data_IF_355200642697
#
_entry.id   IF_355200642697
#
_cell.length_a   1.000
_cell.length_b   1.000
_cell.length_c   1.000
_cell.angle_alpha   90.00
_cell.angle_beta   90.00
_cell.angle_gamma   90.00
#
_symmetry.space_group_name_H-M   'P 1'
#
loop_
_entity.id
_entity.type
_entity.pdbx_description
1 polymer ?
#
# COMPACT_ATOMS: atom_id res chain seq x y z
N UNK A 1 8.11 -148.45 57.29
CA UNK A 1 6.79 -149.61 57.47
C UNK A 1 5.61 -148.90 57.41
N UNK A 2 4.45 -149.34 56.31
CA UNK A 2 3.54 -148.38 56.16
C UNK A 2 3.41 -147.35 55.29
N UNK A 3 3.08 -147.46 54.22
CA UNK A 3 1.91 -147.69 52.88
C UNK A 3 1.07 -147.02 53.65
N UNK A 4 0.49 -146.94 51.99
CA UNK A 4 -1.06 -146.30 51.43
C UNK A 4 -1.18 -144.67 50.98
N UNK A 5 -0.89 -144.10 50.13
CA UNK A 5 -2.17 -143.94 49.17
C UNK A 5 -3.02 -143.16 49.43
N UNK A 6 -3.56 -142.36 48.66
CA UNK A 6 -3.61 -141.74 46.95
C UNK A 6 -4.67 -140.70 46.71
N UNK A 7 -4.71 -140.66 45.56
CA UNK A 7 -5.95 -140.25 45.15
C UNK A 7 -7.00 -139.12 45.86
N UNK A 8 -7.76 -137.77 45.24
CA UNK A 8 -7.87 -137.61 44.14
C UNK A 8 -7.36 -136.11 43.78
N UNK A 9 -7.32 -135.87 42.22
CA UNK A 9 -8.87 -135.28 41.84
C UNK A 9 -8.41 -134.24 41.08
N UNK A 10 -8.61 -133.75 39.99
CA UNK A 10 -8.47 -132.93 39.01
C UNK A 10 -9.37 -131.66 38.84
N UNK A 11 -8.94 -130.34 39.01
CA UNK A 11 -9.94 -129.55 38.33
C UNK A 11 -8.97 -128.40 37.59
N UNK A 12 -9.59 -128.48 36.22
CA UNK A 12 -9.12 -127.82 35.31
C UNK A 12 -9.23 -126.55 35.30
N UNK A 13 -8.68 -125.42 34.83
CA UNK A 13 -8.96 -124.22 34.24
C UNK A 13 -8.82 -123.16 34.28
N UNK A 14 -7.69 -122.21 34.37
CA UNK A 14 -8.06 -120.47 33.53
C UNK A 14 -6.24 -120.61 33.46
N UNK A 15 -5.78 -120.27 31.92
CA UNK A 15 -4.44 -119.83 31.82
C UNK A 15 -4.67 -118.31 32.56
N UNK A 16 -3.94 -118.42 33.39
CA UNK A 16 -4.22 -116.82 33.82
C UNK A 16 -2.57 -116.37 33.16
N UNK A 17 -3.38 -115.71 32.13
CA UNK A 17 -2.63 -114.63 31.66
C UNK A 17 -1.50 -113.73 32.31
N UNK A 18 -0.57 -113.93 32.58
CA UNK A 18 0.28 -113.08 33.83
C UNK A 18 1.06 -111.98 32.48
N UNK A 19 -0.13 -110.90 32.02
CA UNK A 19 0.36 -109.40 31.40
C UNK A 19 1.18 -108.59 31.93
N UNK A 20 2.80 -109.01 31.82
CA UNK A 20 3.90 -108.82 32.40
C UNK A 20 3.75 -106.83 32.30
N UNK A 21 3.88 -106.73 33.93
CA UNK A 21 3.90 -105.13 34.23
C UNK A 21 4.75 -104.09 33.63
N UNK A 22 5.47 -104.76 32.95
CA UNK A 22 5.93 -103.67 31.68
C UNK A 22 4.86 -102.92 30.72
N UNK A 23 4.02 -103.65 30.11
CA UNK A 23 3.36 -103.30 29.46
C UNK A 23 1.89 -101.93 29.84
N UNK A 24 2.00 -102.40 31.14
CA UNK A 24 0.72 -101.39 31.71
C UNK A 24 1.52 -100.03 32.34
N UNK A 25 2.56 -100.22 32.68
CA UNK A 25 3.89 -98.96 32.50
C UNK A 25 3.79 -98.11 31.94
N UNK A 26 4.13 -99.07 30.46
CA UNK A 26 4.69 -97.91 29.12
C UNK A 26 2.86 -97.64 28.64
N UNK A 27 2.01 -98.19 28.81
CA UNK A 27 0.44 -97.47 28.49
C UNK A 27 0.11 -96.02 29.33
N UNK A 28 0.31 -96.63 30.77
CA UNK A 28 0.43 -95.62 32.01
C UNK A 28 1.47 -94.39 31.10
N UNK A 29 2.45 -94.48 30.66
CA UNK A 29 3.71 -93.70 30.17
C UNK A 29 3.27 -92.77 29.01
N UNK A 30 2.76 -94.03 27.77
CA UNK A 30 1.88 -93.20 26.96
C UNK A 30 1.17 -92.05 27.23
N UNK A 31 0.07 -92.80 28.15
CA UNK A 31 -1.16 -91.59 28.74
C UNK A 31 -0.96 -90.34 28.83
N UNK A 32 0.13 -90.54 30.17
CA UNK A 32 0.58 -89.47 30.42
C UNK A 32 1.20 -88.25 29.71
N UNK A 33 2.18 -88.97 28.63
CA UNK A 33 2.99 -88.22 27.49
C UNK A 33 1.56 -87.59 26.30
N UNK A 34 0.01 -88.14 26.21
CA UNK A 34 -0.80 -87.72 25.53
C UNK A 34 -1.60 -86.88 26.33
N UNK A 35 -1.64 -86.60 27.77
CA UNK A 35 -2.10 -85.59 28.34
C UNK A 35 -1.31 -84.40 28.63
N UNK A 36 0.04 -84.92 28.93
CA UNK A 36 1.06 -83.53 28.58
C UNK A 36 1.07 -82.50 27.15
N UNK A 37 0.86 -83.78 25.89
CA UNK A 37 1.15 -83.28 25.26
C UNK A 37 -0.13 -82.15 24.71
N UNK A 38 -1.41 -82.74 24.80
CA UNK A 38 -3.21 -81.66 25.08
C UNK A 38 -2.66 -80.61 26.03
N UNK A 39 -2.21 -80.55 27.08
CA UNK A 39 -2.04 -79.94 27.81
C UNK A 39 -0.75 -78.88 27.70
N UNK A 40 0.15 -78.87 27.16
CA UNK A 40 0.80 -78.09 26.26
C UNK A 40 0.38 -77.37 24.89
N UNK A 41 -0.44 -78.04 24.23
CA UNK A 41 -1.33 -77.50 22.99
C UNK A 41 -2.23 -76.27 23.69
N UNK A 42 -3.17 -76.80 24.83
CA UNK A 42 -3.83 -76.09 25.31
C UNK A 42 -3.20 -74.33 26.05
N UNK A 43 -1.84 -74.60 26.66
CA UNK A 43 -1.25 -73.46 27.33
C UNK A 43 -0.66 -73.14 25.75
N UNK A 44 -0.30 -73.47 24.94
CA UNK A 44 0.25 -72.82 23.29
C UNK A 44 -0.78 -71.72 23.04
N UNK A 45 -2.44 -72.70 22.93
CA UNK A 45 -3.44 -71.76 22.50
C UNK A 45 -3.51 -70.63 22.91
N UNK A 46 -3.78 -70.41 24.59
CA UNK A 46 -4.60 -69.74 25.19
C UNK A 46 -3.38 -68.40 25.39
N UNK A 47 -2.08 -69.00 25.67
CA UNK A 47 -1.08 -67.86 25.23
C UNK A 47 -1.26 -67.39 23.21
N UNK A 48 -1.28 -67.36 22.55
CA UNK A 48 -1.70 -67.27 21.49
C UNK A 48 -2.95 -66.47 21.54
N UNK A 49 -3.65 -66.87 22.21
CA UNK A 49 -4.93 -66.15 21.90
C UNK A 49 -5.18 -64.79 22.72
N UNK A 50 -4.82 -64.77 24.18
CA UNK A 50 -4.04 -63.05 25.00
C UNK A 50 -3.04 -62.34 24.03
N UNK A 51 -2.07 -62.89 23.42
CA UNK A 51 -1.21 -61.97 22.23
C UNK A 51 -1.85 -61.65 21.66
N UNK A 52 -2.79 -62.11 20.64
CA UNK A 52 -3.54 -62.07 19.67
C UNK A 52 -4.87 -60.63 19.99
N UNK A 53 -5.11 -60.88 21.15
CA UNK A 53 -6.14 -59.86 21.87
C UNK A 53 -5.42 -58.54 22.05
N UNK A 54 -4.19 -58.85 22.47
CA UNK A 54 -3.59 -57.10 23.06
C UNK A 54 -2.90 -56.83 21.64
N UNK A 55 -3.07 -57.56 20.35
CA UNK A 55 -2.48 -56.92 19.44
C UNK A 55 -3.65 -56.22 18.50
N UNK A 56 -4.89 -56.73 18.50
CA UNK A 56 -6.13 -56.71 18.20
C UNK A 56 -6.59 -54.92 18.82
N UNK A 57 -6.26 -54.41 20.15
CA UNK A 57 -6.60 -53.37 20.90
C UNK A 57 -5.40 -52.44 20.58
N UNK A 58 -3.93 -52.99 20.69
CA UNK A 58 -2.89 -51.90 20.03
C UNK A 58 -3.55 -51.03 18.66
N UNK A 59 -3.66 -52.28 17.85
CA UNK A 59 -4.31 -51.87 16.45
C UNK A 59 -4.95 -51.00 16.39
N UNK A 60 -6.62 -51.23 17.42
CA UNK A 60 -7.58 -50.30 17.32
C UNK A 60 -7.30 -49.15 17.72
N UNK A 61 -6.69 -49.02 18.91
CA UNK A 61 -6.14 -47.57 19.47
C UNK A 61 -5.40 -46.42 18.74
N UNK A 62 -4.30 -47.21 18.25
CA UNK A 62 -3.89 -46.48 16.80
C UNK A 62 -4.51 -46.27 15.90
N UNK A 63 -5.27 -46.78 15.33
CA UNK A 63 -6.33 -46.76 14.33
C UNK A 63 -7.67 -44.88 14.78
N UNK A 64 -7.67 -45.25 15.81
CA UNK A 64 -8.53 -44.48 16.85
C UNK A 64 -7.82 -42.96 16.75
N UNK A 65 -6.80 -43.19 17.08
CA UNK A 65 -5.88 -41.91 17.29
C UNK A 65 -5.54 -41.32 15.40
N UNK A 66 -4.70 -42.07 14.73
CA UNK A 66 -5.02 -41.85 13.05
C UNK A 66 -6.24 -41.00 12.92
N UNK A 67 -7.78 -41.76 13.25
CA UNK A 67 -8.66 -41.29 12.81
C UNK A 67 -8.66 -39.65 13.26
N UNK A 68 -8.85 -39.53 14.32
CA UNK A 68 -8.56 -38.66 15.22
C UNK A 68 -7.72 -37.14 14.76
N UNK A 69 -6.57 -38.04 14.55
CA UNK A 69 -5.54 -37.28 13.99
C UNK A 69 -5.81 -36.56 12.27
N UNK A 70 -6.31 -37.08 11.69
CA UNK A 70 -6.90 -37.18 10.32
C UNK A 70 -8.19 -36.18 10.53
N UNK A 71 -9.16 -36.28 11.21
CA UNK A 71 -10.17 -35.31 11.49
C UNK A 71 -9.75 -33.87 11.82
N UNK A 72 -8.92 -33.73 12.64
CA UNK A 72 -8.35 -32.75 13.53
C UNK A 72 -7.86 -31.69 11.84
N UNK A 73 -6.78 -32.48 11.42
CA UNK A 73 -6.08 -32.09 10.16
C UNK A 73 -7.09 -31.37 9.06
N UNK A 74 -8.11 -32.13 8.96
CA UNK A 74 -9.14 -31.85 8.04
C UNK A 74 -10.08 -30.29 8.17
N UNK A 75 -10.28 -30.57 9.68
CA UNK A 75 -11.19 -29.47 10.41
C UNK A 75 -10.26 -27.97 10.12
N UNK A 76 -8.50 -28.42 10.40
CA UNK A 76 -7.86 -27.25 10.27
C UNK A 76 -7.47 -26.83 8.76
N UNK A 77 -7.75 -27.86 7.79
CA UNK A 77 -7.48 -27.39 6.30
C UNK A 77 -8.72 -26.34 5.95
N UNK A 78 -9.75 -27.13 6.36
CA UNK A 78 -10.77 -26.21 5.99
C UNK A 78 -11.13 -24.65 7.04
N UNK A 79 -10.34 -24.69 7.59
CA UNK A 79 -10.13 -23.31 8.69
C UNK A 79 -9.43 -22.64 7.64
N UNK A 80 -7.92 -23.00 7.68
CA UNK A 80 -7.38 -22.30 6.77
C UNK A 80 -7.61 -21.75 5.23
N UNK A 81 -8.14 -22.97 4.35
CA UNK A 81 -8.99 -22.48 3.32
C UNK A 81 -9.77 -21.42 2.90
N UNK A 82 -11.10 -21.31 4.43
CA UNK A 82 -11.92 -20.35 4.89
C UNK A 82 -11.36 -18.97 5.05
N UNK A 83 -9.91 -18.97 5.90
CA UNK A 83 -9.47 -17.95 6.01
C UNK A 83 -8.75 -17.41 4.73
N UNK A 84 -8.44 -18.27 3.90
CA UNK A 84 -7.87 -18.01 2.83
C UNK A 84 -8.49 -17.22 1.60
N UNK A 85 -9.98 -17.75 1.61
CA UNK A 85 -10.77 -17.46 0.72
C UNK A 85 -11.19 -15.82 1.20
N UNK A 86 -11.36 -15.68 2.51
CA UNK A 86 -11.15 -13.99 3.37
C UNK A 86 -10.29 -13.33 3.01
N UNK A 87 -9.21 -13.67 3.28
CA UNK A 87 -8.00 -13.06 2.58
C UNK A 87 -7.96 -12.65 1.32
N UNK A 88 -8.17 -13.61 0.16
CA UNK A 88 -8.58 -13.35 -1.70
C UNK A 88 -9.37 -12.41 -1.61
N UNK A 89 -10.46 -12.37 -0.89
CA UNK A 89 -11.70 -11.67 -1.56
C UNK A 89 -11.18 -9.69 -0.66
N UNK A 90 -10.53 -10.20 0.28
CA UNK A 90 -9.94 -8.91 0.78
C UNK A 90 -8.93 -8.44 -0.65
N UNK A 91 -8.00 -9.06 -0.81
CA UNK A 91 -7.29 -8.52 -1.89
C UNK A 91 -7.35 -8.44 -3.05
N UNK A 92 -8.88 -8.97 -3.34
CA UNK A 92 -9.23 -8.19 -4.60
C UNK A 92 -9.75 -7.00 -4.62
N UNK A 93 -10.67 -6.83 -3.46
CA UNK A 93 -11.45 -5.46 -3.15
C UNK A 93 -10.30 -4.14 -3.34
N UNK A 94 -8.96 -4.72 -2.62
CA UNK A 94 -7.70 -3.82 -2.47
C UNK A 94 -7.44 -3.33 -3.95
N UNK A 95 -6.98 -4.04 -4.65
CA UNK A 95 -6.36 -4.22 -5.68
C UNK A 95 -7.40 -3.28 -6.97
N UNK A 96 -8.42 -3.33 -6.97
CA UNK A 96 -9.17 -2.42 -7.45
C UNK A 96 -9.42 -0.58 -7.41
N UNK A 97 -9.61 -1.20 -6.03
CA UNK A 97 -9.65 0.76 -4.69
C UNK A 97 -7.98 1.06 -5.13
N UNK A 98 -6.78 0.18 -5.09
CA UNK A 98 -5.38 0.81 -5.34
C UNK A 98 -5.44 1.12 -6.95
N UNK A 99 -5.93 0.41 -7.64
CA UNK A 99 -5.90 0.55 -9.35
C UNK A 99 -7.13 1.88 -9.47
N UNK A 100 -7.59 2.08 -9.10
CA UNK A 100 -8.66 3.59 -8.82
C UNK A 100 -8.18 4.81 -8.58
N UNK A 101 -7.22 4.44 -6.78
CA UNK A 101 -6.89 5.50 -6.50
C UNK A 101 -5.45 5.88 -7.17
N UNK A 102 -4.75 5.05 -8.03
CA UNK A 102 -3.44 5.19 -8.88
C UNK A 102 -4.40 5.99 -10.19
N UNK A 103 -5.06 5.24 -10.42
CA UNK A 103 -5.45 6.45 -11.74
C UNK A 103 -5.94 7.77 -11.34
N UNK A 104 -6.55 7.88 -9.82
CA UNK A 104 -7.10 9.05 -9.53
C UNK A 104 -5.57 10.50 -9.45
N UNK A 105 -4.38 9.42 -8.75
CA UNK A 105 -3.20 10.03 -8.16
C UNK A 105 -2.77 10.64 -9.50
N UNK A 106 -2.55 10.07 -10.66
CA UNK A 106 -1.86 9.61 -12.30
C UNK A 106 -2.64 11.10 -12.67
N UNK A 107 -4.23 10.93 -12.80
CA UNK A 107 -5.03 12.16 -13.62
C UNK A 107 -4.66 13.67 -12.76
N UNK A 108 -4.13 13.81 -11.65
CA UNK A 108 -4.17 15.12 -10.62
C UNK A 108 -2.76 14.91 -11.00
N UNK A 109 -1.79 14.56 -11.32
CA UNK A 109 -0.44 14.36 -11.61
C UNK A 109 -0.32 15.22 -12.97
N UNK A 110 -1.49 14.51 -13.50
CA UNK A 110 -1.22 15.06 -15.23
C UNK A 110 -1.96 16.40 -15.17
N UNK A 111 -3.19 17.25 -14.34
CA UNK A 111 -3.30 18.31 -14.20
C UNK A 111 -2.29 19.18 -13.64
N UNK A 112 -1.84 18.69 -12.58
CA UNK A 112 -0.60 19.47 -11.99
C UNK A 112 0.59 19.57 -12.88
N UNK A 113 0.84 18.45 -13.72
CA UNK A 113 1.82 18.57 -15.01
C UNK A 113 1.42 19.53 -15.84
N UNK A 114 -0.04 19.58 -16.60
CA UNK A 114 -0.54 20.56 -17.40
C UNK A 114 -0.54 22.05 -16.70
N UNK A 115 -1.13 22.03 -15.87
CA UNK A 115 -0.91 23.40 -14.77
C UNK A 115 0.64 23.97 -14.67
N UNK A 116 1.53 23.37 -14.42
CA UNK A 116 3.19 23.38 -14.15
C UNK A 116 3.90 24.52 -15.29
N UNK A 117 3.27 23.49 -16.77
CA UNK A 117 3.93 23.56 -18.20
C UNK A 117 3.34 24.94 -18.87
N UNK A 118 2.00 25.11 -18.13
CA UNK A 118 1.96 26.69 -18.59
C UNK A 118 2.59 27.31 -17.66
N UNK A 119 2.62 27.37 -16.46
CA UNK A 119 3.01 28.51 -15.79
C UNK A 119 4.77 28.84 -16.01
N UNK A 120 5.49 27.16 -16.49
CA UNK A 120 6.80 27.23 -16.89
C UNK A 120 7.44 27.91 -18.36
N UNK A 121 6.43 28.00 -19.24
CA UNK A 121 5.94 28.80 -20.20
C UNK A 121 5.48 30.03 -20.25
N UNK A 122 4.92 30.29 -19.69
CA UNK A 122 4.80 32.69 -18.97
C UNK A 122 6.06 32.36 -18.38
N UNK A 123 6.74 31.75 -17.54
CA UNK A 123 8.07 31.99 -16.76
C UNK A 123 9.30 32.05 -17.94
N UNK A 124 9.27 31.00 -18.81
CA UNK A 124 10.40 30.91 -19.93
C UNK A 124 9.93 31.86 -21.04
N UNK A 125 8.72 32.77 -21.65
CA UNK A 125 8.99 33.61 -22.56
C UNK A 125 8.99 35.13 -21.68
N UNK A 126 9.03 35.28 -19.84
CA UNK A 126 9.30 36.26 -19.42
C UNK A 126 10.58 36.52 -18.95
N UNK A 127 11.68 35.23 -18.86
CA UNK A 127 12.83 35.03 -18.70
C UNK A 127 13.96 35.66 -19.91
N UNK A 128 13.42 35.22 -21.41
CA UNK A 128 14.05 35.43 -22.38
C UNK A 128 13.54 36.99 -22.80
N UNK A 129 12.48 37.34 -22.33
CA UNK A 129 11.97 39.01 -22.60
C UNK A 129 12.40 39.57 -21.70
N UNK A 130 13.17 39.42 -20.56
CA UNK A 130 13.78 40.63 -19.71
C UNK A 130 15.31 40.22 -20.52
N UNK A 131 15.97 39.35 -20.86
CA UNK A 131 17.15 39.48 -21.08
C UNK A 131 17.35 40.04 -22.53
N UNK A 132 16.28 39.82 -23.73
CA UNK A 132 16.29 40.97 -24.57
C UNK A 132 16.16 42.25 -24.79
N UNK A 133 14.84 42.83 -23.68
CA UNK A 133 14.64 44.04 -22.99
C UNK A 133 15.83 44.91 -22.70
N UNK A 134 16.64 43.93 -21.84
CA UNK A 134 18.00 44.82 -21.18
C UNK A 134 17.18 45.47 -19.92
N UNK A 135 16.48 45.45 -19.40
CA UNK A 135 15.68 46.09 -18.33
C UNK A 135 14.82 45.21 -17.41
N UNK A 136 15.07 45.43 -16.35
CA UNK A 136 14.41 44.36 -15.27
C UNK A 136 13.68 45.50 -13.95
N UNK A 137 12.51 44.76 -13.86
CA UNK A 137 11.51 45.67 -12.30
C UNK A 137 12.45 45.07 -11.48
N UNK A 138 12.99 45.82 -10.68
CA UNK A 138 13.76 45.59 -9.48
C UNK A 138 13.15 45.30 -8.21
N UNK A 139 11.99 46.37 -7.96
CA UNK A 139 11.64 46.15 -6.78
C UNK A 139 9.83 47.17 -7.23
N UNK A 140 8.93 46.24 -6.78
CA UNK A 140 7.67 47.38 -6.87
C UNK A 140 7.27 47.07 -5.41
N UNK A 141 6.42 48.35 -5.21
CA UNK A 141 5.55 48.38 -3.41
C UNK A 141 4.39 49.43 -3.80
N UNK A 142 3.25 48.67 -3.00
CA UNK A 142 2.49 49.41 -3.32
C UNK A 142 1.73 50.11 -1.70
N UNK A 143 1.78 51.42 -1.49
CA UNK A 143 1.43 52.06 -0.53
C UNK A 143 0.10 52.84 -0.22
N UNK A 144 -0.54 53.14 0.61
CA UNK A 144 -1.95 54.46 1.09
C UNK A 144 -1.57 55.55 0.28
N UNK A 145 -2.41 56.11 -0.21
CA UNK A 145 -2.16 57.28 -0.26
C UNK A 145 -3.08 58.37 -0.08
N UNK A 146 -3.38 59.44 -0.15
CA UNK A 146 -4.93 60.55 -0.03
C UNK A 146 -5.28 61.00 -1.11
N UNK A 147 -6.44 61.03 -0.84
CA UNK A 147 -8.00 60.56 -0.24
C UNK A 147 -7.74 59.15 0.29
N UNK A 148 -8.68 58.42 0.68
CA UNK A 148 -9.03 56.64 0.88
C UNK A 148 -9.34 56.65 -0.56
N UNK A 149 -9.53 55.08 -1.44
CA UNK A 149 -9.20 54.82 -2.01
C UNK A 149 -7.77 55.06 -2.87
N UNK A 150 -7.31 55.86 -2.66
CA UNK A 150 -5.90 56.52 -3.83
C UNK A 150 -4.94 55.45 -3.21
N UNK A 151 -3.68 54.72 -4.17
CA UNK A 151 -2.88 54.02 -3.71
C UNK A 151 -1.74 54.72 -4.51
N UNK A 152 -0.30 54.50 -4.32
CA UNK A 152 0.94 55.03 -4.63
C UNK A 152 1.56 53.63 -5.27
N UNK A 153 1.70 53.51 -6.65
CA UNK A 153 2.76 52.41 -6.88
C UNK A 153 4.22 52.89 -6.78
N UNK A 154 5.00 52.30 -6.42
CA UNK A 154 6.45 53.03 -5.70
C UNK A 154 7.16 51.53 -6.95
N UNK A 155 7.49 51.56 -8.11
CA UNK A 155 8.32 50.89 -9.13
C UNK A 155 9.41 51.17 -9.43
N UNK A 156 10.95 50.27 -9.32
CA UNK A 156 12.07 50.79 -10.08
C UNK A 156 12.56 49.79 -11.11
N UNK A 157 12.95 50.05 -12.25
CA UNK A 157 13.12 49.94 -13.46
C UNK A 157 14.88 50.22 -13.62
N UNK A 158 15.76 48.97 -13.76
CA UNK A 158 17.09 48.74 -13.67
C UNK A 158 17.10 48.39 -14.99
N UNK A 159 18.40 48.60 -15.31
CA UNK A 159 19.64 47.96 -16.62
C UNK A 159 19.71 46.33 -16.54
N UNK A 160 19.65 45.46 -17.24
CA UNK A 160 19.96 43.71 -17.12
C UNK A 160 20.65 43.61 -18.12
N UNK A 161 22.27 44.00 -18.30
CA UNK A 161 23.42 44.39 -19.05
C UNK A 161 24.19 45.76 -19.15
N UNK A 162 24.86 45.66 -20.18
CA UNK A 162 26.06 46.82 -20.50
C UNK A 162 25.23 47.83 -21.31
N UNK A 163 25.37 49.13 -20.15
CA UNK A 163 24.99 49.88 -20.44
C UNK A 163 25.40 50.94 -21.67
N UNK A 164 25.58 50.67 -23.01
CA UNK A 164 25.88 51.39 -23.89
C UNK A 164 25.19 52.38 -24.85
N UNK A 165 23.83 52.19 -24.86
CA UNK A 165 23.29 53.28 -24.81
C UNK A 165 21.82 53.19 -23.64
N UNK A 166 21.02 54.31 -23.64
CA UNK A 166 20.07 54.48 -23.15
C UNK A 166 18.58 53.73 -23.28
N UNK A 167 18.15 52.81 -22.55
CA UNK A 167 16.96 52.25 -22.38
C UNK A 167 15.91 53.10 -22.05
N UNK A 168 15.25 52.67 -23.52
CA UNK A 168 13.75 54.20 -23.79
C UNK A 168 12.44 52.71 -24.33
N UNK A 169 11.56 53.32 -23.68
CA UNK A 169 10.33 52.35 -24.10
C UNK A 169 8.98 52.96 -22.97
N UNK A 170 8.17 51.81 -22.92
CA UNK A 170 6.59 52.34 -21.88
C UNK A 170 6.56 51.29 -21.30
N UNK A 171 5.93 51.41 -19.92
CA UNK A 171 5.60 50.90 -19.14
C UNK A 171 3.94 50.64 -18.76
N UNK A 172 3.19 49.61 -19.03
CA UNK A 172 1.51 50.02 -19.13
C UNK A 172 1.46 49.17 -17.34
N UNK A 173 0.71 49.60 -16.89
CA UNK A 173 -0.17 49.22 -15.70
C UNK A 173 -1.83 48.86 -15.77
N UNK A 174 -2.03 47.65 -15.20
CA UNK A 174 -3.48 46.85 -15.34
C UNK A 174 -3.73 46.24 -14.33
N UNK A 175 -4.82 46.69 -13.28
CA UNK A 175 -4.96 46.06 -12.30
C UNK A 175 -6.30 45.27 -12.12
N UNK A 176 -5.91 44.17 -12.16
CA UNK A 176 -6.97 42.61 -11.94
C UNK A 176 -7.55 42.54 -10.23
N UNK A 177 -9.06 42.49 -10.51
CA UNK A 177 -9.95 42.19 -8.85
C UNK A 177 -10.95 41.76 -9.79
N UNK A 178 -12.06 41.98 -8.50
CA UNK A 178 -13.48 41.64 -8.62
C UNK A 178 -14.59 43.09 -8.40
N UNK A 179 -15.00 43.14 -8.83
CA UNK A 179 -16.72 43.81 -8.98
C UNK A 179 -17.60 42.96 -8.04
N UNK A 180 -18.46 44.03 -8.17
CA UNK A 180 -19.98 43.51 -7.88
C UNK A 180 -20.55 42.41 -8.82
N UNK A 181 -20.53 42.92 -10.43
CA UNK A 181 -19.98 42.08 -11.46
C UNK A 181 -19.54 41.44 -12.06
N UNK A 182 -19.01 40.68 -11.06
CA UNK A 182 -17.82 40.04 -11.19
C UNK A 182 -16.13 40.01 -11.59
N UNK A 183 -15.52 39.19 -12.27
CA UNK A 183 -13.91 39.72 -12.58
C UNK A 183 -14.37 40.76 -13.28
N UNK A 184 -12.83 41.77 -13.29
CA UNK A 184 -12.60 42.79 -13.57
C UNK A 184 -11.45 43.15 -13.99
N UNK A 185 -10.80 43.82 -15.00
CA UNK A 185 -9.38 44.49 -15.43
C UNK A 185 -9.73 45.98 -14.87
N UNK A 186 -9.28 47.03 -14.61
CA UNK A 186 -8.75 48.08 -14.88
C UNK A 186 -7.42 48.63 -15.28
N UNK A 187 -7.52 49.29 -16.55
CA UNK A 187 -6.51 49.93 -17.33
C UNK A 187 -5.66 51.05 -16.51
N UNK A 188 -4.45 51.13 -16.81
CA UNK A 188 -3.55 52.37 -16.36
C UNK A 188 -5.08 53.75 -16.46
N UNK A 189 -5.52 53.63 -17.51
CA UNK A 189 -6.71 54.74 -18.06
C UNK A 189 -7.54 55.27 -16.95
N UNK A 190 -8.38 53.99 -16.70
CA UNK A 190 -9.45 54.06 -15.85
C UNK A 190 -8.96 54.25 -14.31
N UNK A 191 -7.82 53.40 -14.09
CA UNK A 191 -7.00 54.03 -12.73
C UNK A 191 -6.65 55.54 -12.42
N UNK A 192 -6.37 56.33 -13.57
CA UNK A 192 -5.96 57.37 -13.62
C UNK A 192 -6.75 58.81 -14.06
N UNK A 193 -7.94 58.47 -13.88
CA UNK A 193 -9.53 59.41 -14.39
C UNK A 193 -9.02 59.46 -15.89
N UNK A 194 -7.96 58.99 -17.23
CA UNK A 194 -7.95 59.29 -17.95
C UNK A 194 -6.47 60.22 -18.56
N UNK A 195 -6.11 60.27 -17.45
CA UNK A 195 -4.78 61.77 -17.50
C UNK A 195 -3.52 60.53 -18.16
N UNK A 196 -3.69 59.13 -17.87
CA UNK A 196 -2.69 58.80 -18.11
C UNK A 196 -3.02 57.09 -18.82
N UNK A 197 -2.42 57.09 -19.91
CA UNK A 197 -2.42 55.85 -20.45
C UNK A 197 -0.91 54.71 -20.68
N UNK A 198 0.03 55.47 -20.55
CA UNK A 198 1.26 54.83 -20.38
C UNK A 198 1.97 55.33 -19.68
N UNK A 199 3.34 54.90 -18.66
CA UNK A 199 4.34 55.42 -18.28
C UNK A 199 5.54 55.62 -19.59
N UNK A 200 6.40 56.53 -19.75
CA UNK A 200 7.61 56.70 -20.64
C UNK A 200 8.29 56.19 -20.17
N UNK A 201 10.02 55.57 -20.11
CA UNK A 201 11.06 55.30 -19.69
C UNK A 201 12.32 56.17 -20.23
N UNK A 202 12.88 56.56 -19.86
CA UNK A 202 14.40 57.06 -20.52
C UNK A 202 15.39 56.84 -19.81
N UNK A 203 16.22 56.25 -19.41
CA UNK A 203 17.43 55.68 -18.55
C UNK A 203 18.47 55.16 -18.68
N UNK A 204 19.57 55.53 -18.25
CA UNK A 204 20.89 54.98 -18.62
C UNK A 204 21.07 53.51 -17.40
N UNK A 205 20.61 53.99 -16.07
CA UNK A 205 20.72 53.08 -15.15
C UNK A 205 19.82 52.68 -14.47
N UNK A 206 19.50 53.31 -13.66
CA UNK A 206 17.63 53.02 -12.67
C UNK A 206 16.73 53.94 -13.10
N UNK A 207 15.88 53.89 -13.30
CA UNK A 207 14.42 55.09 -13.41
C UNK A 207 13.42 55.05 -12.21
N UNK A 208 13.11 55.13 -11.69
CA UNK A 208 11.66 55.02 -10.09
C UNK A 208 10.44 55.42 -10.76
N UNK A 209 9.44 55.31 -10.56
CA UNK A 209 8.26 55.65 -10.83
C UNK A 209 7.41 55.56 -9.63
N UNK A 210 6.51 56.75 -9.56
CA UNK A 210 5.57 57.19 -8.29
C UNK A 210 4.13 57.17 -9.08
N UNK A 211 3.64 56.32 -9.29
CA UNK A 211 2.58 55.97 -10.01
C UNK A 211 1.03 55.94 -9.04
N UNK A 212 0.55 57.57 -8.77
CA UNK A 212 -1.03 57.82 -7.91
C UNK A 212 -1.98 56.86 -9.13
N UNK A 213 -2.58 55.83 -8.35
CA UNK A 213 -3.88 55.23 -8.71
C UNK A 213 -4.91 55.61 -8.07
N UNK A 214 -6.18 55.72 -8.54
CA UNK A 214 -7.55 55.76 -7.94
C UNK A 214 -8.00 54.62 -7.90
N UNK A 215 -8.55 53.77 -7.18
CA UNK A 215 -9.18 52.36 -7.39
C UNK A 215 -10.49 52.68 -6.56
N UNK A 216 -11.98 52.25 -7.90
CA UNK A 216 -13.39 52.65 -7.07
C UNK A 216 -13.42 52.01 -6.06
N UNK A 217 -14.38 52.32 -5.04
CA UNK A 217 -14.67 51.68 -3.95
C UNK A 217 -15.45 50.17 -4.27
N UNK A 218 -16.02 49.87 -5.35
CA UNK A 218 -16.61 49.05 -5.57
C UNK A 218 -15.65 47.26 -6.03
N UNK A 219 -14.31 48.32 -6.11
CA UNK A 219 -13.61 47.00 -6.87
C UNK A 219 -12.35 46.94 -5.99
N UNK A 220 -12.43 45.02 -6.00
CA UNK A 220 -11.70 44.30 -4.93
C UNK A 220 -10.28 43.86 -5.76
N UNK A 221 -9.18 44.86 -5.96
CA UNK A 221 -8.04 44.60 -6.17
C UNK A 221 -6.97 43.21 -5.62
N UNK A 222 -6.70 42.45 -6.70
CA UNK A 222 -6.25 41.22 -6.17
C UNK A 222 -4.54 41.01 -6.69
N UNK A 223 -4.69 41.32 -8.36
CA UNK A 223 -2.81 41.32 -8.72
C UNK A 223 -2.50 42.57 -9.98
N UNK A 224 -1.60 42.96 -9.37
CA UNK A 224 -1.01 44.25 -10.74
C UNK A 224 -0.40 43.27 -11.43
N UNK A 225 -0.86 43.77 -12.63
CA UNK A 225 -0.11 43.47 -14.05
C UNK A 225 0.59 44.76 -14.22
N UNK A 226 2.38 44.53 -14.37
CA UNK A 226 3.12 45.33 -15.22
C UNK A 226 4.03 45.20 -16.37
N UNK A 227 3.46 45.48 -17.47
CA UNK A 227 3.79 45.62 -19.12
C UNK A 227 4.94 46.36 -19.21
N UNK A 228 6.45 45.65 -19.51
CA UNK A 228 7.31 47.05 -20.01
C UNK A 228 7.54 46.57 -21.78
N UNK A 229 7.82 48.05 -22.26
CA UNK A 229 7.88 47.17 -23.47
C UNK A 229 9.19 48.38 -23.61
N UNK A 230 9.93 48.15 -24.81
CA UNK A 230 11.03 49.02 -25.57
C UNK A 230 10.70 49.30 -26.52
N UNK A 231 11.34 50.51 -26.99
CA UNK A 231 11.07 51.61 -27.91
C UNK A 231 11.40 50.93 -29.15
N UNK A 232 11.83 49.69 -29.16
CA UNK A 232 12.18 48.61 -30.69
C UNK A 232 10.96 47.66 -31.09
N UNK A 233 11.01 47.94 -31.69
CA UNK A 233 9.70 46.86 -32.37
C UNK A 233 9.89 45.30 -31.84
N UNK A 234 11.35 45.00 -31.90
CA UNK A 234 11.38 43.51 -32.61
C UNK A 234 12.03 42.90 -31.07
N UNK A 235 11.50 43.51 -30.07
CA UNK A 235 11.95 43.32 -28.62
C UNK A 235 10.49 42.89 -28.23
N UNK A 236 9.86 41.39 -27.35
CA UNK A 236 9.16 41.26 -26.84
C UNK A 236 9.18 41.85 -25.48
N UNK A 237 7.99 42.48 -24.80
CA UNK A 237 7.82 42.94 -24.08
C UNK A 237 7.45 42.60 -22.65
N UNK A 238 7.99 42.48 -21.78
CA UNK A 238 8.38 42.28 -20.41
C UNK A 238 6.86 42.30 -18.92
N UNK A 239 6.22 41.17 -19.32
CA UNK A 239 5.09 41.03 -18.43
C UNK A 239 5.16 40.16 -17.24
N UNK A 240 4.83 41.37 -15.79
CA UNK A 240 5.54 40.76 -14.70
C UNK A 240 3.72 41.08 -13.86
N UNK A 241 3.11 40.15 -13.14
CA UNK A 241 2.33 39.63 -12.31
C UNK A 241 2.28 40.02 -11.12
N UNK A 242 2.18 41.19 -9.97
CA UNK A 242 2.45 41.15 -8.56
C UNK A 242 1.29 41.03 -8.02
N UNK A 243 1.42 40.21 -6.57
CA UNK A 243 -0.10 40.07 -5.79
C UNK A 243 -0.51 41.63 -5.26
N UNK A 244 -1.49 42.03 -5.10
CA UNK A 244 -1.67 43.73 -4.51
C UNK A 244 -1.88 42.96 -3.43
N UNK A 245 -0.18 43.65 -2.46
CA UNK A 245 -0.43 44.39 -0.84
C UNK A 245 -0.35 45.39 -0.48
N UNK A 246 -1.31 46.29 0.17
CA UNK A 246 -0.78 47.83 0.47
C UNK A 246 0.14 47.51 1.62
N UNK A 247 1.42 48.20 1.48
CA UNK A 247 1.77 48.03 2.34
C UNK A 247 1.84 49.47 3.29
N UNK A 248 1.38 49.49 4.93
CA UNK A 248 1.31 50.64 5.74
C UNK A 248 2.20 51.39 5.38
N UNK A 249 2.58 52.75 4.80
CA UNK A 249 3.28 53.68 5.33
C UNK A 249 4.23 53.62 6.95
N UNK A 250 5.07 52.99 7.05
CA UNK A 250 5.91 53.59 8.06
C UNK A 250 5.71 54.96 8.83
#
# INVERSE_FOLDING_TARGET
MGRLAGMLGRESGAPRVVRSARSAVRAALIVAGVLLGVFALYVVYELGRYNAGYDRQAVAQQRTELEVGIEHLERANRELRTRLAESDTVGAGRAREQAETARTIGDLQAQVARQSQELAFYRGVVAQGAASLGVKIEQLRITAGQPPGTYVVHMSLVRSGRADAPATGTVQLSLDGSAAEGARTLDLAALTAGRQRELRYNFRYLQTFDQQLTVPPTFKPERLNVEVSSGRRDVAPLSQTFVWSVEASP
#
